data_IF_677181584123
#
_entry.id   IF_677181584123
#
_cell.length_a   1.000
_cell.length_b   1.000
_cell.length_c   1.000
_cell.angle_alpha   90.00
_cell.angle_beta   90.00
_cell.angle_gamma   90.00
#
_symmetry.space_group_name_H-M   'P 1'
#
loop_
_entity.id
_entity.type
_entity.pdbx_description
1 polymer ?
#
# COMPACT_ATOMS: atom_id res chain seq x y z
N UNK A 1 -20.73 -3.37 -14.86
CA UNK A 1 -19.04 -3.57 -13.95
C UNK A 1 -18.63 -4.45 -15.82
N UNK A 2 -18.67 -4.96 -16.86
CA UNK A 2 -17.87 -5.43 -17.55
C UNK A 2 -18.08 -4.77 -18.39
N UNK A 3 -19.38 -4.33 -18.96
CA UNK A 3 -20.14 -3.20 -19.97
C UNK A 3 -19.43 -2.31 -20.00
N UNK A 4 -19.30 -1.70 -18.30
CA UNK A 4 -18.58 -0.44 -18.04
C UNK A 4 -16.99 -0.40 -18.33
N UNK A 5 -16.48 -1.41 -18.70
CA UNK A 5 -14.58 -1.38 -18.87
C UNK A 5 -15.17 -1.54 -20.48
N UNK A 6 -15.72 -2.39 -21.05
CA UNK A 6 -15.91 -2.18 -22.45
C UNK A 6 -16.06 -0.86 -23.20
N UNK A 7 -16.70 0.00 -22.57
CA UNK A 7 -16.83 1.08 -22.78
C UNK A 7 -15.53 2.40 -22.82
N UNK A 8 -15.26 2.13 -21.97
CA UNK A 8 -13.71 2.68 -21.63
C UNK A 8 -12.77 1.97 -22.09
N UNK A 9 -12.62 0.91 -22.74
CA UNK A 9 -11.90 0.78 -23.89
C UNK A 9 -11.71 0.78 -25.08
N UNK A 10 -12.94 1.25 -25.54
CA UNK A 10 -13.99 1.28 -26.64
C UNK A 10 -13.17 2.60 -26.98
N UNK A 11 -13.50 4.08 -25.56
CA UNK A 11 -13.06 5.08 -26.06
C UNK A 11 -11.19 5.58 -26.07
N UNK A 12 -10.48 4.42 -25.07
CA UNK A 12 -9.18 4.51 -25.35
C UNK A 12 -8.46 3.86 -26.46
N UNK A 13 -9.63 2.98 -26.91
CA UNK A 13 -8.86 2.29 -27.82
C UNK A 13 -8.01 1.12 -27.25
N UNK A 14 -8.30 -0.22 -27.99
CA UNK A 14 -7.52 -1.62 -27.33
C UNK A 14 -6.27 -1.64 -27.61
N UNK A 15 -5.84 -1.14 -28.38
CA UNK A 15 -4.22 -1.07 -28.84
C UNK A 15 -3.66 -0.15 -27.90
N UNK A 16 -4.51 0.55 -26.97
CA UNK A 16 -3.57 2.03 -26.36
C UNK A 16 -3.60 1.11 -24.96
N UNK A 17 -4.66 0.14 -24.44
CA UNK A 17 -4.77 -0.69 -23.46
C UNK A 17 -3.99 -1.44 -22.86
N UNK A 18 -2.76 -1.81 -21.80
CA UNK A 18 -2.18 -2.88 -21.40
C UNK A 18 -2.83 -4.18 -20.14
N UNK A 19 -3.38 -3.30 -19.41
CA UNK A 19 -4.06 -4.06 -18.27
C UNK A 19 -5.52 -3.61 -17.82
N UNK A 20 -6.20 -3.99 -16.88
CA UNK A 20 -7.38 -3.43 -16.39
C UNK A 20 -7.51 -4.15 -14.87
N UNK A 21 -6.56 -2.94 -14.03
CA UNK A 21 -6.83 -3.26 -12.65
C UNK A 21 -7.90 -3.39 -12.03
N UNK A 22 -8.00 -4.66 -10.72
CA UNK A 22 -9.09 -4.43 -10.19
C UNK A 22 -9.10 -4.99 -8.94
N UNK A 23 -10.28 -4.93 -7.60
CA UNK A 23 -9.71 -5.47 -6.55
C UNK A 23 -10.10 -7.55 -6.69
N UNK A 24 -9.64 -7.92 -5.11
CA UNK A 24 -9.53 -9.28 -5.47
C UNK A 24 -11.11 -10.23 -5.36
N UNK A 25 -12.00 -9.65 -5.30
CA UNK A 25 -13.60 -9.44 -5.29
C UNK A 25 -13.68 -11.05 -6.13
N UNK A 26 -14.26 -11.95 -6.10
CA UNK A 26 -14.83 -12.90 -7.17
C UNK A 26 -15.47 -12.24 -8.31
N UNK A 27 -16.09 -11.31 -8.48
CA UNK A 27 -17.31 -11.27 -9.29
C UNK A 27 -16.22 -9.59 -10.01
N UNK A 28 -15.28 -9.16 -9.64
CA UNK A 28 -13.95 -8.49 -10.22
C UNK A 28 -12.94 -9.02 -11.09
N UNK A 29 -12.63 -10.65 -10.77
CA UNK A 29 -11.82 -11.85 -11.38
C UNK A 29 -13.24 -11.75 -12.41
N UNK A 30 -13.86 -12.37 -12.10
CA UNK A 30 -14.72 -12.61 -13.26
C UNK A 30 -15.18 -11.69 -14.31
N UNK A 31 -15.36 -10.60 -14.08
CA UNK A 31 -15.38 -9.13 -15.20
C UNK A 31 -13.71 -9.49 -15.55
N UNK A 32 -12.68 -9.36 -15.28
CA UNK A 32 -11.25 -9.71 -15.46
C UNK A 32 -11.27 -10.89 -17.28
N UNK A 33 -11.84 -11.71 -16.20
CA UNK A 33 -11.25 -13.08 -17.27
C UNK A 33 -12.63 -13.04 -18.42
N UNK A 34 -13.72 -12.25 -18.49
CA UNK A 34 -14.66 -12.02 -19.65
C UNK A 34 -13.33 -10.74 -20.27
N UNK A 35 -13.10 -9.29 -19.77
CA UNK A 35 -12.20 -8.50 -20.46
C UNK A 35 -11.16 -9.52 -21.42
N UNK A 36 -10.53 -10.41 -21.14
CA UNK A 36 -9.22 -10.97 -21.27
C UNK A 36 -10.12 -12.02 -22.58
N UNK A 37 -10.98 -11.86 -22.44
CA UNK A 37 -11.53 -13.04 -23.70
C UNK A 37 -12.07 -12.17 -24.73
N UNK A 38 -12.87 -11.08 -24.45
CA UNK A 38 -12.56 -10.36 -25.69
C UNK A 38 -11.71 -9.26 -25.93
N UNK A 39 -10.81 -9.30 -25.32
CA UNK A 39 -9.74 -8.53 -25.79
C UNK A 39 -8.54 -9.14 -25.65
N UNK A 40 -8.03 -10.27 -25.95
CA UNK A 40 -6.76 -11.30 -25.56
C UNK A 40 -5.28 -10.75 -25.46
N UNK A 41 -5.13 -9.36 -26.11
CA UNK A 41 -3.79 -8.66 -25.58
C UNK A 41 -3.73 -7.77 -24.30
N UNK A 42 -4.96 -7.58 -23.41
CA UNK A 42 -5.17 -6.85 -22.70
C UNK A 42 -5.05 -7.77 -21.65
N UNK A 43 -4.25 -7.56 -20.54
CA UNK A 43 -4.22 -8.55 -19.16
C UNK A 43 -5.07 -7.99 -17.97
N UNK A 44 -5.97 -8.80 -17.62
CA UNK A 44 -6.67 -8.32 -16.05
C UNK A 44 -4.96 -8.30 -15.12
N UNK A 45 -5.06 -7.50 -14.21
CA UNK A 45 -4.25 -8.00 -13.10
C UNK A 45 -4.71 -7.38 -11.73
N UNK A 46 -4.71 -8.50 -10.41
CA UNK A 46 -5.09 -7.91 -9.06
C UNK A 46 -4.61 -6.83 -8.32
N UNK A 47 -5.43 -5.60 -8.07
CA UNK A 47 -4.89 -4.95 -7.45
C UNK A 47 -4.02 -5.74 -6.33
N UNK A 48 -2.41 -4.86 -6.24
CA UNK A 48 -1.51 -5.18 -5.24
C UNK A 48 -1.59 -4.62 -3.92
N UNK A 49 -2.00 -2.83 -3.61
CA UNK A 49 -2.66 -3.49 -2.59
C UNK A 49 -3.84 -3.80 -1.40
N UNK A 50 -4.91 -3.63 -2.45
CA UNK A 50 -6.17 -4.85 -2.16
C UNK A 50 -5.39 -6.41 -1.65
N UNK A 51 -4.50 -6.90 -2.64
CA UNK A 51 -3.79 -8.26 -2.05
C UNK A 51 -2.96 -7.97 -0.54
N UNK A 52 -2.51 -6.76 -0.49
CA UNK A 52 -1.40 -7.01 1.03
C UNK A 52 -2.58 -6.47 1.93
N UNK A 53 -3.59 -6.03 1.50
CA UNK A 53 -4.42 -5.87 2.61
C UNK A 53 -5.22 -7.05 3.15
N UNK A 54 -5.27 -7.72 2.10
CA UNK A 54 -6.26 -8.93 2.78
C UNK A 54 -5.16 -9.70 3.29
N UNK A 55 -4.00 -9.51 3.08
CA UNK A 55 -2.84 -10.41 3.64
C UNK A 55 -2.84 -10.15 5.29
N UNK A 56 -2.91 -8.75 5.76
CA UNK A 56 -2.53 -8.29 7.37
C UNK A 56 -4.20 -8.36 7.40
N UNK A 57 -5.22 -8.66 7.02
CA UNK A 57 -6.44 -8.71 7.69
C UNK A 57 -6.15 -10.25 8.11
N UNK A 58 -5.55 -10.89 7.28
CA UNK A 58 -5.76 -12.82 7.40
C UNK A 58 -4.76 -13.07 8.71
N UNK A 59 -3.96 -11.97 8.80
CA UNK A 59 -2.78 -11.78 9.85
C UNK A 59 -3.59 -11.28 11.36
N UNK A 60 -3.96 -10.17 10.86
CA UNK A 60 -4.35 -9.46 12.22
C UNK A 60 -6.22 -10.27 12.78
N UNK A 61 -6.30 -10.73 12.10
CA UNK A 61 -8.21 -10.69 11.91
C UNK A 61 -8.40 -12.57 11.64
N UNK A 62 -7.53 -13.28 12.23
CA UNK A 62 -7.10 -14.95 11.76
C UNK A 62 -8.48 -15.60 12.57
N UNK A 63 -9.52 -16.02 11.69
CA UNK A 63 -10.74 -16.73 12.14
C UNK A 63 -10.34 -17.95 12.67
N UNK A 64 -10.96 -18.35 13.62
CA UNK A 64 -11.21 -19.86 14.70
C UNK A 64 -12.11 -20.78 12.97
N UNK A 65 -11.60 -21.59 12.42
CA UNK A 65 -12.10 -22.36 11.10
C UNK A 65 -11.53 -23.46 11.25
N UNK A 66 -12.49 -24.70 10.83
CA UNK A 66 -11.46 -25.99 10.98
C UNK A 66 -10.34 -26.31 9.63
N UNK A 67 -10.44 -25.19 8.79
CA UNK A 67 -9.39 -25.30 7.84
C UNK A 67 -8.17 -24.32 8.03
N UNK A 68 -7.92 -23.84 9.49
CA UNK A 68 -7.39 -22.72 9.65
C UNK A 68 -7.04 -22.56 11.38
N UNK A 69 -7.14 -23.21 11.77
CA UNK A 69 -6.66 -23.75 13.30
C UNK A 69 -5.30 -23.46 13.69
N UNK A 70 -4.60 -24.13 12.90
CA UNK A 70 -2.98 -23.49 13.16
C UNK A 70 -2.45 -21.94 12.81
N UNK A 71 -3.25 -21.38 12.05
CA UNK A 71 -3.05 -20.03 11.57
C UNK A 71 -3.84 -19.35 13.25
N UNK A 72 -5.07 -19.67 13.09
CA UNK A 72 -5.70 -18.99 14.31
C UNK A 72 -4.84 -18.97 16.01
N UNK A 73 -4.54 -20.48 16.11
CA UNK A 73 -3.34 -20.55 17.27
C UNK A 73 -2.24 -19.80 16.68
N UNK A 74 -1.71 -19.54 16.05
CA UNK A 74 -0.47 -18.51 15.71
C UNK A 74 -1.01 -17.06 15.99
N UNK A 75 -1.48 -16.77 15.19
CA UNK A 75 -1.83 -15.08 15.33
C UNK A 75 -3.33 -14.46 16.06
N UNK A 76 -4.13 -15.38 16.57
CA UNK A 76 -4.99 -14.94 17.44
C UNK A 76 -4.75 -13.63 18.35
N UNK A 77 -3.77 -14.04 19.29
CA UNK A 77 -3.30 -13.11 20.18
C UNK A 77 -3.17 -11.51 19.40
N UNK A 78 -2.65 -11.54 18.05
CA UNK A 78 -2.73 -9.96 17.24
C UNK A 78 -4.38 -9.70 17.72
N UNK A 79 -4.92 -10.60 17.05
CA UNK A 79 -6.70 -10.11 17.62
C UNK A 79 -7.25 -9.66 18.56
N UNK A 80 -6.61 -10.09 19.52
CA UNK A 80 -6.95 -9.94 21.16
C UNK A 80 -6.43 -8.58 21.71
N UNK A 81 -5.14 -8.20 21.04
CA UNK A 81 -4.32 -7.13 21.07
C UNK A 81 -4.70 -5.98 20.40
N UNK A 82 -5.53 -5.67 19.31
CA UNK A 82 -6.43 -5.23 18.37
C UNK A 82 -7.47 -4.86 18.99
N UNK A 83 -7.69 -5.75 20.15
CA UNK A 83 -9.37 -5.39 20.73
C UNK A 83 -9.29 -5.09 21.59
N UNK A 84 -8.55 -4.87 22.50
CA UNK A 84 -7.82 -4.15 23.73
C UNK A 84 -7.70 -2.98 23.60
N UNK A 85 -7.06 -2.54 22.45
CA UNK A 85 -6.64 -1.07 21.38
C UNK A 85 -8.27 -0.30 21.01
N UNK A 86 -9.17 -1.22 20.29
CA UNK A 86 -10.02 -0.41 20.29
C UNK A 86 -11.08 -0.31 21.49
N UNK A 87 -11.13 -1.20 22.48
CA UNK A 87 -11.59 -1.11 23.64
C UNK A 87 -11.22 0.04 24.41
N UNK A 88 -10.37 0.48 24.89
CA UNK A 88 -9.43 1.62 24.86
C UNK A 88 -10.61 2.73 24.13
N UNK A 89 -10.24 2.83 23.18
CA UNK A 89 -10.35 3.76 22.23
C UNK A 89 -12.01 4.44 22.21
N UNK A 90 -12.94 3.44 22.03
CA UNK A 90 -14.25 2.96 22.35
C UNK A 90 -14.73 3.93 23.72
N UNK A 91 -14.02 3.36 24.66
CA UNK A 91 -14.22 3.88 25.96
C UNK A 91 -13.57 4.84 26.50
N UNK A 92 -12.78 5.77 26.03
CA UNK A 92 -12.55 7.35 25.67
C UNK A 92 -13.41 8.07 24.92
N UNK A 93 -13.78 8.30 23.61
CA UNK A 93 -14.10 8.37 22.65
C UNK A 93 -15.49 8.49 22.52
N UNK A 94 -16.19 7.90 23.31
CA UNK A 94 -17.73 7.57 23.50
C UNK A 94 -18.50 8.24 24.36
N UNK A 95 -17.93 9.09 24.97
CA UNK A 95 -18.28 9.95 26.35
C UNK A 95 -17.18 11.63 26.33
N UNK A 96 -18.36 12.63 26.27
CA UNK A 96 -17.46 14.09 26.38
C UNK A 96 -16.56 14.10 26.76
N UNK A 97 -16.66 13.76 28.38
CA UNK A 97 -16.14 14.20 29.65
C UNK A 97 -14.42 13.64 29.58
N UNK A 98 -14.94 12.45 28.81
CA UNK A 98 -13.02 11.20 28.66
C UNK A 98 -12.51 11.96 27.77
N UNK A 99 -13.39 12.78 26.37
CA UNK A 99 -12.88 12.80 25.59
C UNK A 99 -12.26 14.40 25.93
N UNK A 100 -12.86 15.17 26.88
CA UNK A 100 -12.06 16.23 27.12
C UNK A 100 -10.82 15.87 28.17
N UNK A 101 -10.83 15.15 28.85
CA UNK A 101 -9.83 14.60 29.74
C UNK A 101 -8.81 14.07 28.05
N UNK A 102 -8.81 13.53 28.05
CA UNK A 102 -8.14 13.13 27.01
C UNK A 102 -7.31 13.84 26.16
N UNK A 103 -7.88 15.21 25.87
CA UNK A 103 -7.65 16.05 24.84
C UNK A 103 -6.61 16.74 25.63
N UNK A 104 -6.95 16.75 27.25
CA UNK A 104 -6.12 17.56 27.89
C UNK A 104 -4.40 17.04 27.93
N UNK A 105 -4.45 15.58 27.66
CA UNK A 105 -3.08 15.41 28.11
C UNK A 105 -2.41 14.90 27.04
N UNK A 106 -3.19 14.51 25.51
CA UNK A 106 -2.79 14.19 24.49
C UNK A 106 -3.41 15.19 23.16
N UNK A 107 -2.10 15.45 22.54
CA UNK A 107 -2.53 16.78 21.75
C UNK A 107 -2.98 16.14 20.80
N UNK A 108 -2.20 15.11 20.03
CA UNK A 108 -3.32 14.05 19.06
C UNK A 108 -4.77 13.99 18.99
N UNK A 109 -4.91 13.96 18.05
CA UNK A 109 -6.31 13.22 17.89
C UNK A 109 -6.49 11.88 17.99
N UNK A 110 -7.28 11.16 18.32
CA UNK A 110 -7.48 9.63 18.47
C UNK A 110 -8.24 9.01 16.90
N UNK A 111 -7.62 8.26 16.24
CA UNK A 111 -8.03 8.64 14.81
C UNK A 111 -9.13 7.54 14.41
N UNK A 112 -10.52 7.52 13.92
CA UNK A 112 -11.38 6.82 13.57
C UNK A 112 -11.14 6.21 12.38
N UNK A 113 -10.88 5.44 12.14
CA UNK A 113 -10.62 4.61 11.06
C UNK A 113 -11.61 3.43 10.71
N UNK A 114 -11.92 3.91 9.39
CA UNK A 114 -13.16 2.65 8.61
C UNK A 114 -12.67 1.46 9.18
N UNK A 115 -13.40 0.13 9.30
CA UNK A 115 -13.03 -1.51 9.51
C UNK A 115 -12.86 -1.89 7.69
N UNK A 116 -13.31 -0.84 6.77
CA UNK A 116 -12.95 -1.11 5.37
C UNK A 116 -11.94 -0.35 5.00
N UNK A 117 -10.81 0.29 5.65
CA UNK A 117 -9.91 0.56 5.14
C UNK A 117 -8.33 -0.09 5.39
N UNK A 118 -7.82 -0.10 4.64
CA UNK A 118 -6.31 -0.62 4.20
C UNK A 118 -5.59 -1.13 5.71
N UNK A 119 -5.43 -1.57 6.21
CA UNK A 119 -4.68 -1.93 7.06
C UNK A 119 -5.17 -1.16 8.47
N UNK A 120 -5.94 -0.65 8.67
CA UNK A 120 -6.82 -0.12 9.30
C UNK A 120 -6.08 -0.53 11.18
N UNK A 121 -5.95 -1.97 11.63
CA UNK A 121 -5.36 -2.75 13.21
C UNK A 121 -3.91 -1.61 12.90
N UNK A 122 -3.37 -1.79 12.21
CA UNK A 122 -1.75 -0.88 12.36
C UNK A 122 -2.15 0.16 12.54
N UNK A 123 -2.42 1.16 11.49
CA UNK A 123 -2.38 2.21 11.69
C UNK A 123 -2.87 2.75 12.84
N UNK A 124 -4.30 2.09 13.75
CA UNK A 124 -4.30 2.11 14.99
C UNK A 124 -3.55 2.27 16.09
N UNK A 125 -2.80 0.74 15.92
CA UNK A 125 -1.67 0.42 16.99
C UNK A 125 -0.70 1.57 16.49
N UNK A 126 -0.16 2.08 15.20
CA UNK A 126 0.87 3.18 15.54
C UNK A 126 0.42 4.12 16.66
N UNK A 127 -0.95 4.45 15.89
CA UNK A 127 -1.41 5.75 16.58
C UNK A 127 -1.16 5.74 18.38
N UNK A 128 -2.06 4.66 18.69
CA UNK A 128 -1.71 4.38 20.06
C UNK A 128 -0.09 4.57 20.45
N UNK A 129 0.85 4.08 19.76
CA UNK A 129 2.20 3.92 20.04
C UNK A 129 2.29 5.39 20.35
N UNK A 130 2.30 6.19 19.23
CA UNK A 130 2.72 7.48 19.49
C UNK A 130 1.78 8.53 20.50
N UNK A 131 0.59 8.34 21.15
CA UNK A 131 0.09 8.94 21.90
C UNK A 131 0.29 8.41 23.66
N UNK A 132 1.49 7.36 23.27
CA UNK A 132 1.09 6.03 25.11
C UNK A 132 1.59 7.21 26.13
N UNK A 133 2.76 8.10 25.94
CA UNK A 133 3.10 8.36 26.88
C UNK A 133 1.97 9.70 27.65
N UNK A 134 1.34 10.07 27.12
CA UNK A 134 -0.28 10.66 27.20
C UNK A 134 -1.01 10.36 27.60
N UNK A 135 -2.03 9.01 26.72
CA UNK A 135 -2.14 8.12 27.51
C UNK A 135 -1.94 7.58 29.04
N UNK A 136 -0.48 7.26 29.46
CA UNK A 136 -0.47 6.69 30.91
C UNK A 136 0.01 7.87 31.64
N UNK A 137 0.21 9.00 31.15
CA UNK A 137 -0.13 10.34 32.02
C UNK A 137 -1.67 10.28 32.60
N UNK A 138 -2.53 10.19 31.43
CA UNK A 138 -3.71 10.46 31.60
C UNK A 138 -4.65 9.59 32.66
N UNK A 139 -4.28 7.90 32.55
CA UNK A 139 -5.00 7.39 33.33
C UNK A 139 -4.98 7.21 34.50
N UNK A 140 -3.25 8.04 35.18
CA UNK A 140 -2.47 8.31 36.41
C UNK A 140 -3.06 9.53 37.28
N UNK A 141 -3.78 10.21 36.14
CA UNK A 141 -4.31 11.88 36.91
C UNK A 141 -5.34 11.81 37.62
N UNK A 142 -5.27 12.75 38.51
CA UNK A 142 -6.01 12.81 39.40
C UNK A 142 -7.72 13.15 39.17
N UNK A 143 -8.06 13.59 37.87
CA UNK A 143 -9.05 13.85 36.95
C UNK A 143 -9.59 12.88 36.39
N UNK A 144 -8.91 11.85 36.05
CA UNK A 144 -9.36 10.34 35.90
C UNK A 144 -9.49 9.63 36.92
N UNK A 145 -9.14 9.87 38.12
CA UNK A 145 -9.74 9.29 39.32
C UNK A 145 -10.99 9.82 40.02
N UNK A 146 -11.17 11.23 39.61
CA UNK A 146 -12.86 11.46 40.33
C UNK A 146 -13.44 11.17 39.36
N UNK A 147 -13.40 11.24 37.78
CA UNK A 147 -14.68 11.06 37.04
C UNK A 147 -15.05 9.96 37.19
N UNK A 148 -14.80 8.37 37.93
CA UNK A 148 -14.76 6.77 38.23
C UNK A 148 -16.34 6.76 38.50
N UNK A 149 -16.86 7.39 39.03
CA UNK A 149 -18.22 7.38 39.59
C UNK A 149 -19.59 6.60 38.64
N UNK A 150 -19.44 6.47 37.56
CA UNK A 150 -20.36 5.70 36.22
C UNK A 150 -20.25 4.39 35.76
N UNK A 151 -18.82 4.09 35.75
CA UNK A 151 -18.35 3.14 34.82
C UNK A 151 -16.86 2.57 35.29
N UNK A 152 -16.67 2.18 36.87
CA UNK A 152 -15.44 2.28 37.47
C UNK A 152 -14.88 0.94 36.76
N UNK A 153 -15.52 -0.19 36.85
CA UNK A 153 -14.99 -1.74 36.41
C UNK A 153 -14.49 -0.87 34.92
N UNK A 154 -14.74 -0.86 33.39
CA UNK A 154 -14.16 -0.58 32.48
C UNK A 154 -13.16 0.63 32.70
N UNK A 155 -13.50 1.47 33.94
CA UNK A 155 -12.18 2.10 33.84
C UNK A 155 -11.46 2.09 34.39
N UNK A 156 -11.07 0.77 35.11
CA UNK A 156 -10.02 0.15 35.49
C UNK A 156 -9.36 -0.85 35.11
N UNK A 157 -10.00 -1.57 34.03
CA UNK A 157 -9.77 -2.06 32.66
C UNK A 157 -8.99 -1.27 32.16
N UNK A 158 -9.12 -0.40 31.87
CA UNK A 158 -8.38 0.73 30.56
C UNK A 158 -6.95 1.02 31.17
N UNK A 159 -7.04 1.36 32.98
CA UNK A 159 -5.94 1.50 33.12
C UNK A 159 -4.82 0.49 33.51
N UNK A 160 -5.40 -0.60 33.63
CA UNK A 160 -4.73 -1.94 33.73
C UNK A 160 -4.37 -2.02 32.04
N UNK A 161 -4.98 -1.75 30.97
CA UNK A 161 -4.04 -1.91 29.62
C UNK A 161 -3.29 -1.28 28.98
N UNK A 162 -3.58 0.47 29.84
CA UNK A 162 -2.44 1.21 29.62
C UNK A 162 -1.20 1.21 30.14
N UNK A 163 -0.99 0.64 31.86
CA UNK A 163 0.15 0.54 32.40
C UNK A 163 0.51 -0.59 32.55
N UNK A 164 0.11 -1.84 31.73
CA UNK A 164 0.68 -3.01 31.00
C UNK A 164 1.71 -2.90 29.90
N UNK A 165 3.48 -2.98 30.51
CA UNK A 165 4.21 -3.08 29.62
C UNK A 165 4.44 -4.40 28.73
N UNK A 166 3.78 -5.81 29.17
CA UNK A 166 3.30 -6.99 28.06
C UNK A 166 2.62 -6.66 27.16
N UNK A 167 1.56 -5.66 27.27
CA UNK A 167 0.57 -5.37 26.12
C UNK A 167 1.32 -4.71 25.30
N UNK A 168 2.04 -3.29 25.76
CA UNK A 168 2.52 -2.42 25.06
C UNK A 168 4.10 -3.22 23.91
N UNK A 169 4.70 -4.56 24.95
CA UNK A 169 5.64 -5.26 23.98
C UNK A 169 4.94 -5.94 22.93
N UNK A 170 4.07 -6.27 22.94
CA UNK A 170 2.95 -6.95 21.69
C UNK A 170 2.69 -6.02 20.84
N UNK A 171 2.13 -4.99 21.00
CA UNK A 171 2.00 -3.43 20.32
C UNK A 171 2.86 -3.42 19.10
N UNK A 172 4.23 -3.23 20.09
CA UNK A 172 5.68 -2.95 19.08
C UNK A 172 5.77 -4.00 18.22
N UNK A 173 6.01 -5.44 19.20
CA UNK A 173 6.12 -6.28 18.20
C UNK A 173 5.31 -6.50 16.53
N UNK A 174 4.07 -6.21 17.00
CA UNK A 174 2.96 -5.93 15.71
C UNK A 174 3.44 -4.76 14.94
N UNK A 175 3.66 -3.95 15.00
CA UNK A 175 4.26 -3.03 14.58
C UNK A 175 5.50 -2.95 13.86
N UNK A 176 6.35 -4.12 14.52
CA UNK A 176 7.91 -4.37 13.54
C UNK A 176 7.85 -4.92 12.37
N UNK A 177 7.03 -6.52 12.74
CA UNK A 177 6.82 -7.24 11.85
C UNK A 177 6.02 -7.20 10.69
N UNK A 178 4.95 -6.06 10.64
CA UNK A 178 3.96 -5.70 9.98
C UNK A 178 4.74 -4.77 9.05
N UNK A 179 5.54 -3.77 9.61
CA UNK A 179 6.31 -2.56 9.07
C UNK A 179 7.01 -3.03 7.26
N UNK A 180 7.51 -4.28 7.39
CA UNK A 180 7.90 -4.44 5.73
C UNK A 180 6.46 -4.35 4.71
N UNK A 181 5.71 -4.85 5.16
CA UNK A 181 4.09 -5.02 4.46
C UNK A 181 3.75 -3.77 4.06
N UNK A 182 3.42 -2.95 5.60
CA UNK A 182 3.02 -1.82 5.44
C UNK A 182 3.09 -0.56 4.60
N UNK A 183 5.01 -0.95 4.51
CA UNK A 183 5.71 0.39 3.73
C UNK A 183 5.71 -0.34 2.42
N UNK A 184 5.72 -1.44 1.97
CA UNK A 184 5.08 -1.91 0.29
C UNK A 184 3.89 -1.53 -0.01
N UNK A 185 2.87 -1.42 0.49
CA UNK A 185 1.62 -0.82 0.40
C UNK A 185 1.32 0.52 0.30
N UNK A 186 2.02 1.18 1.18
CA UNK A 186 2.69 2.72 0.89
C UNK A 186 2.99 3.20 -0.64
N UNK A 187 4.06 2.34 -1.28
CA UNK A 187 4.57 1.82 -2.27
C UNK A 187 3.79 1.72 -3.62
N UNK A 188 3.17 0.79 -3.48
CA UNK A 188 2.25 0.24 -4.31
C UNK A 188 0.60 1.08 -3.96
N UNK A 189 0.20 1.85 -3.59
CA UNK A 189 -0.78 3.12 -3.20
C UNK A 189 -0.49 4.37 -3.70
N UNK A 190 0.36 4.50 -4.82
CA UNK A 190 0.71 5.10 -5.49
C UNK A 190 0.08 5.16 -7.32
N UNK A 191 0.00 6.30 -7.94
CA UNK A 191 -0.28 6.23 -8.86
C UNK A 191 1.23 5.80 -10.42
N UNK A 192 2.51 6.04 -9.38
CA UNK A 192 3.63 5.56 -9.93
C UNK A 192 3.71 4.71 -10.51
N UNK A 193 4.74 4.20 -11.28
CA UNK A 193 5.10 2.95 -12.33
C UNK A 193 5.88 2.37 -11.14
N UNK A 194 4.72 1.11 -10.92
CA UNK A 194 5.30 0.18 -9.71
C UNK A 194 5.26 -1.09 -10.35
N UNK A 195 4.82 -1.55 -11.33
CA UNK A 195 4.34 -2.99 -11.74
C UNK A 195 5.93 -3.86 -11.85
N UNK A 196 6.66 -2.94 -12.44
CA UNK A 196 8.15 -3.52 -12.20
C UNK A 196 8.90 -3.74 -11.00
N UNK A 197 8.79 -3.01 -10.11
CA UNK A 197 8.95 -3.61 -8.55
C UNK A 197 8.15 -4.85 -7.78
N UNK A 198 6.97 -4.71 -8.27
CA UNK A 198 6.64 -5.52 -6.96
C UNK A 198 6.97 -7.05 -7.27
N UNK A 199 7.40 -7.86 -8.02
CA UNK A 199 8.07 -8.83 -7.56
C UNK A 199 9.61 -8.85 -6.48
N UNK A 200 9.97 -8.08 -6.62
CA UNK A 200 11.70 -7.46 -5.93
C UNK A 200 10.85 -7.28 -4.92
N UNK A 201 9.91 -6.80 -4.87
CA UNK A 201 9.36 -5.70 -3.24
C UNK A 201 8.87 -6.94 -2.32
N UNK A 202 8.13 -8.20 -3.00
CA UNK A 202 7.64 -8.93 -2.51
C UNK A 202 8.37 -10.08 -1.63
N UNK A 203 9.76 -10.37 -1.96
CA UNK A 203 10.75 -11.13 -1.85
C UNK A 203 11.48 -10.26 -0.73
N UNK A 204 11.68 -8.97 -0.98
CA UNK A 204 12.38 -8.13 0.16
C UNK A 204 11.49 -7.44 1.61
N UNK A 205 9.99 -7.55 0.95
CA UNK A 205 9.23 -7.79 2.46
C UNK A 205 9.25 -8.73 3.39
N UNK A 206 9.31 -10.17 2.31
CA UNK A 206 9.14 -11.45 3.05
C UNK A 206 10.42 -11.73 3.80
N UNK A 207 12.08 -11.00 3.08
CA UNK A 207 13.30 -11.50 3.75
C UNK A 207 13.12 -10.25 5.56
N UNK A 208 12.50 -9.26 5.01
CA UNK A 208 12.81 -8.60 6.69
C UNK A 208 11.62 -8.22 7.42
N UNK A 209 10.30 -9.34 6.75
CA UNK A 209 9.33 -9.75 7.56
C UNK A 209 10.06 -11.19 8.67
N UNK A 210 10.82 -12.12 7.86
CA UNK A 210 11.22 -12.91 8.94
C UNK A 210 12.39 -13.13 9.61
N UNK A 211 12.98 -11.67 8.96
CA UNK A 211 14.17 -10.94 10.17
C UNK A 211 14.11 -10.34 10.76
N UNK A 212 12.89 -9.88 10.69
CA UNK A 212 12.05 -9.15 11.97
C UNK A 212 11.46 -10.20 13.48
N UNK A 213 10.92 -11.15 12.30
CA UNK A 213 9.89 -12.22 13.89
C UNK A 213 11.06 -13.05 14.38
N UNK A 214 12.19 -13.48 13.49
CA UNK A 214 13.43 -14.59 13.89
C UNK A 214 14.45 -13.59 15.47
N UNK A 215 14.08 -12.69 14.96
CA UNK A 215 14.89 -11.54 15.76
C UNK A 215 14.22 -12.08 17.00
N UNK A 216 12.84 -11.42 16.95
CA UNK A 216 12.14 -11.01 18.28
C UNK A 216 12.43 -12.87 18.81
N UNK A 217 12.26 -13.51 18.16
CA UNK A 217 12.08 -14.76 18.65
C UNK A 217 13.40 -15.53 19.35
N UNK A 218 14.56 -14.50 19.35
CA UNK A 218 16.06 -15.01 19.57
C UNK A 218 16.31 -15.81 18.59
N UNK A 219 15.94 -16.07 17.55
CA UNK A 219 16.35 -17.38 16.33
C UNK A 219 17.17 -16.87 15.77
N UNK A 220 17.91 -18.12 14.99
CA UNK A 220 19.28 -17.64 13.99
C UNK A 220 18.15 -18.01 12.83
N UNK A 221 19.15 -17.35 11.58
CA UNK A 221 18.05 -17.82 10.27
C UNK A 221 18.06 -18.58 9.75
N UNK A 222 18.43 -19.87 10.19
CA UNK A 222 18.00 -21.09 9.53
C UNK A 222 17.04 -22.06 10.98
N UNK A 223 16.55 -21.37 11.90
CA UNK A 223 15.87 -22.02 13.02
C UNK A 223 14.34 -21.80 12.31
N UNK A 224 13.77 -22.68 12.80
CA UNK A 224 12.09 -23.07 12.45
C UNK A 224 11.45 -22.06 13.28
N UNK A 225 10.40 -21.29 13.28
CA UNK A 225 9.54 -20.33 13.68
C UNK A 225 8.20 -20.99 12.91
N UNK A 226 7.31 -21.54 13.95
CA UNK A 226 5.53 -21.97 13.66
C UNK A 226 5.25 -20.49 13.45
N UNK A 227 5.14 -19.46 13.85
CA UNK A 227 4.25 -18.13 13.59
C UNK A 227 5.15 -17.47 11.92
N UNK A 228 6.56 -17.56 12.22
CA UNK A 228 6.96 -17.19 11.02
C UNK A 228 6.40 -17.96 9.72
N UNK A 229 6.03 -19.43 9.77
CA UNK A 229 5.55 -20.05 8.80
C UNK A 229 4.64 -20.34 8.50
N UNK A 230 3.58 -19.77 9.42
CA UNK A 230 2.29 -19.19 9.76
C UNK A 230 2.20 -17.70 8.47
N UNK A 231 2.84 -16.83 9.01
CA UNK A 231 2.84 -15.31 8.41
C UNK A 231 3.26 -15.66 7.04
N UNK A 232 4.28 -16.76 6.40
CA UNK A 232 4.95 -17.08 5.17
C UNK A 232 4.17 -17.28 4.36
N UNK A 233 3.53 -18.13 4.67
CA UNK A 233 1.99 -19.07 4.22
C UNK A 233 1.33 -18.37 3.81
N UNK A 234 0.60 -17.31 4.50
CA UNK A 234 -0.37 -15.94 4.24
C UNK A 234 0.10 -15.59 3.32
N UNK A 235 1.41 -15.13 3.24
CA UNK A 235 1.81 -14.08 2.37
C UNK A 235 2.31 -14.41 0.75
N UNK A 236 2.76 -16.10 0.87
CA UNK A 236 2.62 -16.88 -0.08
C UNK A 236 1.22 -16.89 -1.12
N UNK A 237 0.30 -17.18 -0.19
CA UNK A 237 -0.88 -17.48 -0.86
C UNK A 237 -1.61 -16.76 -1.39
N UNK A 238 -1.46 -15.05 -0.94
CA UNK A 238 -1.65 -14.20 -1.34
C UNK A 238 -0.84 -13.80 -2.71
N UNK A 239 0.90 -13.88 -2.42
CA UNK A 239 1.54 -13.57 -4.06
C UNK A 239 0.85 -14.41 -5.13
N UNK A 240 0.95 -15.79 -5.38
CA UNK A 240 0.36 -17.07 -6.00
C UNK A 240 -0.54 -16.63 -6.51
N UNK A 241 -2.03 -15.81 -6.02
CA UNK A 241 -2.86 -15.41 -6.63
C UNK A 241 -3.12 -14.00 -7.51
N UNK A 242 -2.10 -12.83 -6.58
CA UNK A 242 -1.80 -12.03 -7.49
C UNK A 242 -1.01 -11.58 -8.21
N UNK A 243 0.23 -12.36 -8.27
CA UNK A 243 1.48 -12.71 -9.06
C UNK A 243 0.64 -12.96 -10.51
N UNK A 244 1.28 -12.01 -11.52
CA UNK A 244 0.59 -12.31 -13.63
C UNK A 244 2.02 -12.51 -14.29
N UNK A 245 1.54 -13.10 -15.50
CA UNK A 245 2.92 -12.91 -16.84
C UNK A 245 3.43 -11.68 -16.61
N UNK A 246 2.51 -10.58 -16.54
CA UNK A 246 2.72 -9.04 -16.82
C UNK A 246 3.80 -8.55 -15.68
N UNK A 247 3.41 -8.88 -14.56
CA UNK A 247 4.31 -8.65 -13.36
C UNK A 247 5.92 -9.23 -13.47
N UNK A 248 5.78 -10.63 -14.03
CA UNK A 248 7.11 -11.13 -14.45
C UNK A 248 7.93 -10.52 -15.72
N UNK A 249 6.50 -9.87 -16.49
CA UNK A 249 7.45 -9.21 -17.59
C UNK A 249 8.26 -8.06 -17.14
N UNK A 250 7.64 -7.54 -17.06
CA UNK A 250 7.62 -6.21 -16.49
C UNK A 250 8.88 -5.64 -15.32
N UNK A 251 9.17 -7.02 -14.59
CA UNK A 251 10.21 -7.67 -13.46
C UNK A 251 12.09 -7.31 -14.67
N UNK A 252 11.35 -8.74 -15.57
CA UNK A 252 12.41 -8.65 -16.13
C UNK A 252 12.73 -7.67 -17.18
N UNK A 253 12.28 -6.80 -17.14
CA UNK A 253 12.67 -5.71 -18.37
C UNK A 253 12.88 -4.78 -17.35
N UNK A 254 13.00 -4.31 -16.38
CA UNK A 254 13.76 -3.38 -15.40
C UNK A 254 15.70 -3.45 -15.45
N UNK A 255 15.92 -2.60 -15.81
CA UNK A 255 16.97 -2.26 -16.17
C UNK A 255 18.15 -2.72 -14.89
N UNK A 256 17.53 -1.84 -13.76
CA UNK A 256 18.34 -2.20 -12.46
C UNK A 256 18.48 -3.42 -11.59
N UNK A 257 20.18 -3.90 -11.53
CA UNK A 257 20.11 -4.94 -10.68
C UNK A 257 20.66 -5.18 -9.52
N UNK A 258 20.10 -3.89 -8.68
CA UNK A 258 20.71 -3.38 -7.47
C UNK A 258 19.93 -4.18 -6.35
N UNK A 259 18.90 -4.99 -6.24
CA UNK A 259 18.27 -5.87 -6.00
C UNK A 259 18.63 -7.48 -5.90
N UNK A 260 19.66 -7.53 -6.90
CA UNK A 260 20.26 -8.93 -6.96
C UNK A 260 21.17 -8.75 -5.18
N UNK A 261 22.18 -7.57 -4.69
CA UNK A 261 22.88 -7.48 -4.12
C UNK A 261 22.08 -7.75 -2.45
N UNK A 262 20.99 -7.70 -2.82
CA UNK A 262 20.58 -7.37 -1.70
C UNK A 262 20.24 -8.96 -0.51
N UNK A 263 19.99 -10.38 -1.50
CA UNK A 263 20.35 -11.20 -0.45
C UNK A 263 21.01 -12.27 -1.80
N UNK A 264 21.60 -13.24 -1.34
CA UNK A 264 22.69 -14.45 -2.05
C UNK A 264 21.94 -15.05 -3.12
N UNK A 265 20.55 -15.08 -2.54
CA UNK A 265 20.00 -16.39 -3.45
C UNK A 265 19.27 -15.87 -4.39
N UNK A 266 19.14 -14.37 -4.49
CA UNK A 266 18.59 -13.80 -5.87
C UNK A 266 19.36 -13.76 -7.37
N UNK A 267 18.38 -14.23 -8.20
CA UNK A 267 19.23 -14.77 -9.54
C UNK A 267 18.95 -13.51 -10.38
N UNK A 268 19.57 -13.28 -11.82
CA UNK A 268 18.74 -12.59 -12.49
C UNK A 268 17.42 -13.09 -13.51
N UNK A 269 16.53 -12.01 -13.68
CA UNK A 269 15.18 -12.79 -14.54
C UNK A 269 15.43 -13.77 -15.24
N UNK A 270 16.43 -13.69 -16.40
CA UNK A 270 16.77 -14.69 -17.49
C UNK A 270 17.10 -16.30 -16.95
N UNK A 271 18.04 -15.93 -15.58
CA UNK A 271 18.06 -17.17 -14.97
C UNK A 271 17.02 -18.03 -13.83
N UNK A 272 15.74 -17.08 -13.70
CA UNK A 272 14.99 -17.64 -12.74
C UNK A 272 13.65 -18.61 -13.59
N UNK A 273 13.64 -19.61 -13.22
CA UNK A 273 12.65 -20.46 -14.13
C UNK A 273 11.47 -20.11 -13.95
N UNK A 274 10.51 -19.56 -13.05
CA UNK A 274 9.63 -19.27 -12.89
C UNK A 274 8.98 -17.70 -13.71
N UNK A 275 9.72 -17.14 -13.34
CA UNK A 275 9.77 -15.31 -14.13
C UNK A 275 9.99 -15.81 -15.94
N UNK A 276 11.14 -16.62 -16.16
CA UNK A 276 10.77 -17.09 -17.72
C UNK A 276 9.89 -18.09 -18.24
N UNK A 277 9.12 -18.40 -17.21
CA UNK A 277 7.92 -19.49 -17.79
C UNK A 277 6.75 -18.31 -18.19
N UNK A 278 6.91 -17.29 -17.19
CA UNK A 278 6.10 -16.61 -16.94
C UNK A 278 5.93 -15.07 -18.29
N UNK A 279 6.98 -14.59 -18.01
CA UNK A 279 7.36 -13.77 -19.36
C UNK A 279 7.25 -14.35 -20.31
N UNK A 280 7.32 -15.84 -20.97
CA UNK A 280 7.18 -16.20 -22.31
C UNK A 280 5.73 -16.31 -22.19
N UNK A 281 4.93 -16.64 -21.18
CA UNK A 281 3.39 -16.41 -21.62
C UNK A 281 2.94 -14.96 -21.78
N UNK A 282 3.49 -14.09 -21.47
CA UNK A 282 3.43 -12.71 -21.65
C UNK A 282 3.76 -12.21 -23.15
N UNK A 283 4.76 -12.56 -23.74
CA UNK A 283 5.35 -12.57 -24.85
C UNK A 283 3.97 -12.95 -26.03
N UNK A 284 3.93 -14.17 -25.47
CA UNK A 284 2.74 -14.90 -26.36
C UNK A 284 1.26 -13.97 -26.83
N UNK A 285 1.38 -14.12 -24.90
CA UNK A 285 -0.19 -12.52 -25.28
C UNK A 285 -0.25 -11.39 -25.63
N UNK A 286 1.38 -10.80 -26.05
CA UNK A 286 1.46 -9.78 -26.48
C UNK A 286 1.59 -9.52 -28.06
N UNK A 287 2.85 -10.44 -28.40
CA UNK A 287 2.89 -10.84 -30.10
C UNK A 287 2.14 -11.96 -30.21
N UNK A 288 1.28 -11.70 -31.34
CA UNK A 288 0.11 -12.76 -31.86
C UNK A 288 0.81 -13.45 -33.00
N UNK A 289 1.77 -12.63 -34.01
CA UNK A 289 2.46 -12.83 -34.57
C UNK A 289 3.95 -13.77 -34.14
N UNK A 290 3.94 -14.86 -35.10
CA UNK A 290 5.83 -15.55 -34.66
C UNK A 290 6.72 -15.21 -34.51
N UNK A 291 7.11 -14.53 -35.83
CA UNK A 291 8.38 -13.53 -36.26
C UNK A 291 8.45 -12.16 -35.77
N UNK A 292 7.44 -12.04 -35.22
CA UNK A 292 7.63 -10.66 -34.17
C UNK A 292 7.96 -10.94 -32.79
N UNK A 293 6.93 -12.45 -32.11
CA UNK A 293 7.58 -13.10 -31.00
C UNK A 293 8.73 -13.26 -31.04
N UNK A 294 9.19 -13.67 -32.21
CA UNK A 294 10.94 -14.84 -32.30
C UNK A 294 11.87 -13.47 -32.00
N UNK A 295 11.88 -12.47 -32.63
CA UNK A 295 12.49 -11.14 -33.10
C UNK A 295 12.64 -10.47 -31.70
N UNK A 296 11.26 -10.05 -30.67
CA UNK A 296 11.45 -9.74 -29.34
C UNK A 296 11.78 -11.10 -28.32
N UNK A 297 11.91 -11.85 -28.69
CA UNK A 297 12.59 -12.65 -27.79
C UNK A 297 14.04 -13.05 -27.95
N UNK A 298 14.59 -12.26 -29.04
CA UNK A 298 16.34 -12.52 -29.27
C UNK A 298 16.97 -10.70 -29.30
N UNK A 299 15.68 -9.54 -29.02
CA UNK A 299 15.70 -8.43 -28.51
C UNK A 299 15.81 -8.23 -27.27
N UNK A 300 14.93 -9.49 -26.17
CA UNK A 300 15.34 -10.02 -25.25
C UNK A 300 16.64 -10.52 -24.52
N UNK A 301 16.98 -11.14 -25.16
CA UNK A 301 18.00 -12.15 -25.14
C UNK A 301 19.33 -10.92 -24.99
N UNK A 302 19.28 -10.04 -26.09
CA UNK A 302 20.30 -8.89 -26.25
C UNK A 302 20.60 -8.29 -24.72
N UNK A 303 19.48 -7.38 -24.20
CA UNK A 303 18.94 -6.80 -23.10
C UNK A 303 19.96 -7.69 -22.13
N UNK A 304 18.98 -9.05 -21.89
CA UNK A 304 19.59 -9.94 -20.54
C UNK A 304 20.55 -10.29 -20.64
N UNK A 305 21.27 -10.44 -21.41
CA UNK A 305 22.90 -10.43 -22.03
C UNK A 305 23.61 -9.69 -21.57
N UNK A 306 23.27 -8.36 -22.10
CA UNK A 306 24.27 -7.05 -21.48
C UNK A 306 24.71 -6.95 -22.80
N UNK A 307 24.64 -7.17 -24.22
CA UNK A 307 25.09 -6.92 -25.62
C UNK A 307 24.96 -5.83 -26.16
N UNK A 308 25.67 -5.49 -27.08
CA UNK A 308 25.78 -4.19 -27.80
C UNK A 308 25.50 -2.89 -27.21
N UNK A 309 25.18 -2.76 -27.16
CA UNK A 309 24.39 -0.44 -26.49
C UNK A 309 24.07 -1.50 -24.98
N UNK A 310 23.45 -1.97 -24.77
CA UNK A 310 23.77 -2.36 -23.28
C UNK A 310 24.01 -3.01 -22.40
N UNK A 311 25.50 -3.16 -22.84
CA UNK A 311 26.77 -3.72 -22.28
C UNK A 311 27.97 -2.18 -22.04
N UNK A 312 27.28 -1.02 -22.83
CA UNK A 312 27.77 0.02 -22.75
C UNK A 312 28.12 0.76 -21.56
N UNK A 313 29.22 1.40 -21.43
CA UNK A 313 29.78 1.99 -20.26
C UNK A 313 28.63 2.32 -19.51
N UNK A 314 28.09 3.61 -20.34
CA UNK A 314 27.18 4.94 -19.62
C UNK A 314 26.07 3.89 -19.26
N UNK A 315 25.62 2.48 -20.35
CA UNK A 315 24.19 2.40 -20.12
C UNK A 315 24.47 1.12 -18.79
N UNK A 316 25.37 0.87 -18.31
CA UNK A 316 25.79 0.29 -16.97
C UNK A 316 26.14 1.02 -16.12
N UNK A 317 26.09 2.27 -15.96
CA UNK A 317 26.33 3.59 -15.31
C UNK A 317 24.99 3.55 -14.63
N UNK A 318 23.90 4.03 -15.85
CA UNK A 318 22.87 4.58 -16.18
C UNK A 318 21.62 3.88 -15.29
N UNK A 319 21.77 2.52 -15.32
CA UNK A 319 20.89 1.97 -14.82
C UNK A 319 20.22 1.84 -12.98
N UNK A 320 21.42 2.62 -12.54
CA UNK A 320 20.72 2.99 -11.26
C UNK A 320 20.65 4.33 -11.13
N UNK A 321 20.99 5.43 -11.81
CA UNK A 321 20.34 6.89 -12.32
C UNK A 321 19.06 7.51 -12.23
N UNK A 322 18.69 6.55 -13.66
CA UNK A 322 17.83 6.51 -14.70
C UNK A 322 16.57 5.94 -14.08
N UNK A 323 15.36 6.63 -13.92
CA UNK A 323 13.99 5.74 -14.14
C UNK A 323 14.13 4.69 -15.24
N UNK A 324 13.96 3.17 -15.01
CA UNK A 324 13.98 2.49 -16.02
C UNK A 324 12.91 2.63 -17.57
N UNK A 325 11.96 3.33 -17.16
CA UNK A 325 11.44 4.63 -18.56
C UNK A 325 12.26 5.37 -19.23
N UNK A 326 12.75 5.98 -18.76
CA UNK A 326 14.02 7.16 -19.13
C UNK A 326 15.36 6.15 -19.74
N UNK A 327 15.33 5.34 -18.89
CA UNK A 327 17.00 4.65 -19.55
C UNK A 327 16.48 3.66 -20.52
N UNK A 328 15.04 3.32 -20.71
CA UNK A 328 14.62 2.60 -22.01
C UNK A 328 15.03 3.27 -23.64
N UNK A 329 14.08 4.90 -22.95
CA UNK A 329 14.29 5.81 -24.00
C UNK A 329 15.55 5.90 -24.53
N UNK A 330 16.41 6.13 -23.79
CA UNK A 330 17.57 6.33 -24.23
C UNK A 330 18.69 5.38 -25.09
N UNK A 331 18.66 3.89 -24.42
CA UNK A 331 19.55 2.16 -24.28
C UNK A 331 18.76 1.46 -25.52
N UNK A 332 17.32 1.77 -25.59
CA UNK A 332 16.28 0.53 -26.54
C UNK A 332 16.32 0.67 -27.40
N UNK A 333 16.75 1.25 -28.54
CA UNK A 333 16.78 1.94 -29.28
C UNK A 333 16.82 0.58 -30.48
N UNK A 334 17.98 -0.38 -30.26
CA UNK A 334 18.30 -1.08 -31.14
C UNK A 334 17.58 -2.71 -30.77
N UNK A 335 16.06 -2.60 -29.85
CA UNK A 335 15.28 -3.43 -29.77
C UNK A 335 14.38 -2.71 -29.82
N UNK A 336 13.45 -2.26 -31.00
CA UNK A 336 12.18 -1.46 -31.36
C UNK A 336 11.28 -2.62 -30.60
N UNK A 337 11.01 -3.84 -30.84
CA UNK A 337 9.82 -4.39 -30.33
C UNK A 337 9.23 -4.67 -28.85
N UNK A 338 10.79 -5.09 -28.52
CA UNK A 338 10.87 -5.20 -26.93
C UNK A 338 11.01 -3.50 -26.37
N UNK A 339 11.42 -2.76 -26.37
CA UNK A 339 11.44 -1.47 -26.50
C UNK A 339 10.09 -0.86 -26.16
N UNK A 340 9.39 -1.23 -27.30
CA UNK A 340 8.03 -0.80 -27.36
C UNK A 340 6.89 -1.52 -26.30
N UNK A 341 7.16 -2.30 -25.43
CA UNK A 341 6.58 -3.32 -24.53
C UNK A 341 7.62 -2.60 -23.25
N UNK A 342 8.34 -2.32 -22.60
CA UNK A 342 9.38 -1.72 -21.85
C UNK A 342 8.29 -0.54 -21.75
N UNK A 343 8.39 0.22 -22.40
CA UNK A 343 8.00 2.05 -22.40
C UNK A 343 6.51 1.80 -21.75
N UNK A 344 5.67 0.92 -22.41
CA UNK A 344 4.08 0.22 -21.85
C UNK A 344 3.75 0.09 -20.39
N UNK A 345 4.73 -1.12 -20.13
CA UNK A 345 5.20 -2.07 -18.53
C UNK A 345 5.61 -0.86 -17.88
N UNK A 346 6.70 -0.81 -17.55
CA UNK A 346 7.59 0.57 -16.59
C UNK A 346 6.86 1.47 -16.30
N UNK A 347 5.58 2.02 -17.31
CA UNK A 347 4.85 3.23 -16.87
C UNK A 347 4.04 2.60 -16.55
N UNK A 348 3.12 1.37 -15.92
CA UNK A 348 2.33 0.97 -15.28
C UNK A 348 2.27 1.09 -13.77
N UNK A 349 1.13 1.38 -13.21
CA UNK A 349 0.90 1.03 -11.56
C UNK A 349 0.27 -0.56 -11.72
N UNK A 350 0.22 -0.53 -10.19
CA UNK A 350 -0.07 -2.07 -9.85
C UNK A 350 -1.26 -1.83 -9.42
N UNK A 351 -2.06 -1.03 -8.70
CA UNK A 351 -2.94 -0.62 -7.57
C UNK A 351 -3.81 0.31 -8.47
N UNK A 352 -5.22 -0.45 -8.08
CA UNK A 352 -6.48 0.28 -8.75
C UNK A 352 -7.09 1.41 -7.45
N UNK A 353 -5.95 1.91 -6.28
CA UNK A 353 -6.05 2.46 -5.20
C UNK A 353 -6.75 4.00 -5.40
N UNK A 354 -6.41 4.28 -6.90
CA UNK A 354 -6.30 5.68 -7.13
C UNK A 354 -7.41 5.88 -7.94
N UNK A 355 -8.59 4.80 -7.92
CA UNK A 355 -9.51 5.21 -8.54
C UNK A 355 -10.59 4.97 -7.17
N UNK A 356 -9.90 4.81 -6.28
CA UNK A 356 -10.66 4.65 -4.67
C UNK A 356 -11.01 6.77 -4.44
N UNK A 357 -9.45 7.36 -4.74
CA UNK A 357 -9.66 8.63 -4.20
C UNK A 357 -10.14 9.28 -5.27
N UNK A 358 -10.90 8.87 -6.57
CA UNK A 358 -11.76 9.92 -7.28
C UNK A 358 -13.62 9.62 -6.40
N UNK A 359 -13.55 8.68 -5.63
CA UNK A 359 -14.67 8.16 -4.94
C UNK A 359 -14.88 8.81 -3.67
N UNK A 360 -13.72 9.84 -3.30
CA UNK A 360 -13.79 10.02 -2.02
C UNK A 360 -14.03 11.46 -2.49
N UNK A 361 -13.67 12.04 -3.73
CA UNK A 361 -13.43 13.01 -4.10
C UNK A 361 -14.81 13.54 -5.26
N UNK A 362 -15.69 12.50 -5.27
CA UNK A 362 -17.12 12.35 -5.78
C UNK A 362 -18.30 12.32 -4.56
N UNK A 363 -17.29 11.70 -3.52
CA UNK A 363 -18.40 12.22 -2.08
C UNK A 363 -18.33 13.86 -1.55
N UNK A 364 -17.42 14.15 -1.47
CA UNK A 364 -16.76 15.58 -1.70
C UNK A 364 -17.74 16.67 -2.09
N UNK A 365 -17.80 16.56 -3.73
CA UNK A 365 -18.29 16.97 -4.31
C UNK A 365 -19.88 16.81 -4.13
N UNK A 366 -20.89 15.45 -3.83
CA UNK A 366 -22.26 15.27 -3.81
C UNK A 366 -22.17 14.65 -2.55
N UNK A 367 -22.34 14.89 -1.31
CA UNK A 367 -22.61 14.73 -0.39
C UNK A 367 -24.09 14.84 0.16
N UNK A 368 -24.94 13.70 0.55
CA UNK A 368 -26.39 14.14 1.59
C UNK A 368 -27.26 15.32 1.99
N UNK A 369 -25.74 16.16 2.34
CA UNK A 369 -26.31 17.33 2.77
C UNK A 369 -26.40 18.85 1.88
N UNK A 370 -25.54 18.47 0.70
CA UNK A 370 -26.16 19.22 -0.52
C UNK A 370 -26.20 18.60 -1.74
N UNK A 371 -27.71 18.86 -1.91
CA UNK A 371 -28.40 18.14 -3.41
C UNK A 371 -28.80 19.39 -4.08
N UNK A 372 -28.23 19.77 -5.47
CA UNK A 372 -28.82 20.33 -6.67
C UNK A 372 -28.28 20.17 -7.88
N UNK A 373 -27.62 18.80 -7.67
CA UNK A 373 -26.44 18.66 -9.31
C UNK A 373 -26.67 17.38 -9.18
N UNK A 374 -27.17 17.20 -10.85
CA UNK A 374 -27.53 15.86 -11.65
C UNK A 374 -25.75 14.85 -11.33
N UNK A 375 -26.13 13.50 -11.37
CA UNK A 375 -24.98 12.54 -11.63
C UNK A 375 -23.81 12.56 -12.53
N UNK A 376 -24.41 13.34 -13.94
CA UNK A 376 -23.21 13.65 -14.96
C UNK A 376 -22.63 14.75 -14.72
N UNK A 377 -23.40 15.78 -13.85
CA UNK A 377 -22.57 16.89 -13.73
C UNK A 377 -21.08 16.63 -12.46
N UNK A 378 -21.59 15.90 -11.92
CA UNK A 378 -20.82 15.50 -10.37
C UNK A 378 -19.39 14.40 -11.03
N UNK A 379 -19.56 13.46 -12.19
CA UNK A 379 -18.85 12.88 -12.72
C UNK A 379 -18.02 13.43 -13.87
N UNK A 380 -18.31 14.97 -14.99
CA UNK A 380 -17.61 15.63 -15.10
C UNK A 380 -16.91 16.20 -14.25
N UNK A 381 -17.33 16.45 -12.62
CA UNK A 381 -16.41 17.50 -11.92
C UNK A 381 -15.43 17.14 -11.22
N UNK A 382 -15.50 15.37 -11.27
CA UNK A 382 -14.33 14.72 -10.43
C UNK A 382 -13.71 14.41 -12.07
N UNK A 383 -14.05 14.34 -13.23
CA UNK A 383 -12.98 14.58 -14.21
C UNK A 383 -12.25 15.23 -14.59
N UNK A 384 -12.73 16.76 -14.53
CA UNK A 384 -12.25 17.72 -14.39
C UNK A 384 -10.81 17.84 -13.14
N UNK A 385 -11.29 17.50 -12.07
CA UNK A 385 -10.38 17.65 -11.04
C UNK A 385 -9.46 16.52 -10.53
N UNK A 386 -9.67 15.38 -11.04
CA UNK A 386 -8.81 14.08 -11.93
C UNK A 386 -7.60 14.40 -12.83
N UNK A 387 -7.94 14.60 -14.04
CA UNK A 387 -7.19 15.76 -15.08
C UNK A 387 -6.30 16.54 -14.88
N UNK A 388 -6.94 17.54 -13.76
CA UNK A 388 -6.30 18.57 -13.44
C UNK A 388 -5.24 18.58 -11.89
N UNK A 389 -5.62 17.23 -11.48
CA UNK A 389 -4.62 16.93 -10.83
C UNK A 389 -3.31 15.95 -11.32
N UNK A 390 -3.61 15.12 -12.11
CA UNK A 390 -2.36 14.87 -13.44
C UNK A 390 -1.88 15.43 -14.00
N UNK A 391 -2.29 16.68 -14.40
CA UNK A 391 -1.89 17.86 -15.11
C UNK A 391 -0.71 18.67 -14.04
N UNK A 392 -1.55 18.95 -13.09
CA UNK A 392 0.08 19.41 -11.85
C UNK A 392 1.24 18.30 -11.39
N UNK A 393 1.32 16.89 -11.62
CA UNK A 393 1.97 16.36 -11.26
C UNK A 393 3.21 16.32 -12.49
N UNK A 394 3.23 17.22 -13.43
CA UNK A 394 4.03 17.59 -14.25
C UNK A 394 4.90 18.72 -13.69
N UNK A 395 4.80 19.55 -12.75
CA UNK A 395 5.12 20.50 -12.35
C UNK A 395 6.61 19.85 -10.82
N UNK A 396 7.50 20.66 -11.18
CA UNK A 396 8.30 20.01 -9.88
C UNK A 396 8.25 20.79 -8.85
N UNK A 397 7.22 21.88 -7.84
CA UNK A 397 6.45 21.58 -6.75
C UNK A 397 5.40 20.80 -6.87
N UNK A 398 5.41 19.44 -7.15
CA UNK A 398 4.33 18.78 -7.08
C UNK A 398 5.18 17.46 -6.23
N UNK A 399 7.03 17.74 -6.59
CA UNK A 399 7.59 16.72 -6.65
C UNK A 399 8.66 17.04 -5.48
N UNK A 400 8.51 18.53 -5.16
CA UNK A 400 9.25 18.90 -4.05
C UNK A 400 8.95 19.89 -3.00
N UNK A 401 8.97 20.64 -2.17
CA UNK A 401 8.52 21.74 -1.18
C UNK A 401 7.81 20.75 0.07
N UNK A 402 7.02 21.75 0.46
CA UNK A 402 5.91 21.22 2.26
C UNK A 402 5.23 20.37 1.99
N UNK A 403 4.33 20.72 0.67
CA UNK A 403 2.38 20.59 -0.65
C UNK A 403 3.33 19.44 -1.30
N UNK A 404 4.67 18.30 -1.30
CA UNK A 404 5.04 17.58 -2.26
C UNK A 404 3.80 16.69 -2.15
N UNK A 405 2.95 15.74 -3.08
CA UNK A 405 2.24 14.92 -3.18
C UNK A 405 0.98 15.13 -2.21
N UNK A 406 0.55 16.56 -2.34
CA UNK A 406 -0.74 16.67 -1.18
C UNK A 406 -1.85 16.00 -1.67
N UNK A 407 -1.65 15.37 -3.22
CA UNK A 407 -3.39 14.63 -3.45
C UNK A 407 -3.19 13.05 -2.96
N UNK A 408 -2.06 13.02 -2.83
CA UNK A 408 -1.95 11.56 -2.63
C UNK A 408 -2.60 10.80 -1.12
N UNK A 409 -2.97 12.05 -0.15
CA UNK A 409 -3.74 12.50 0.77
C UNK A 409 -5.34 12.29 0.53
N UNK A 410 -5.92 12.22 1.19
CA UNK A 410 -7.43 12.38 0.68
C UNK A 410 -7.91 13.83 0.93
N UNK A 411 -8.96 14.26 -0.19
CA UNK A 411 -8.97 15.68 0.10
C UNK A 411 -10.28 15.75 2.03
N UNK A 412 -9.26 15.92 2.53
CA UNK A 412 -10.04 16.19 3.39
C UNK A 412 -9.84 17.50 4.17
N UNK A 413 -10.21 18.80 3.76
CA UNK A 413 -10.56 20.06 4.59
C UNK A 413 -11.37 20.11 5.70
N UNK A 414 -10.80 20.36 6.56
CA UNK A 414 -11.54 20.96 7.94
C UNK A 414 -11.65 22.19 8.30
N UNK A 415 -13.38 22.13 8.25
CA UNK A 415 -13.62 23.25 8.37
C UNK A 415 -13.64 23.47 10.22
N UNK A 416 -12.83 24.45 10.09
CA UNK A 416 -12.49 24.77 11.64
C UNK A 416 -13.10 25.49 12.47
N UNK A 417 -14.63 25.26 12.40
CA UNK A 417 -15.70 25.50 13.25
C UNK A 417 -16.55 24.85 13.23
N UNK A 418 -16.06 23.59 14.26
CA UNK A 418 -17.34 23.00 14.54
C UNK A 418 -16.83 21.84 15.79
N UNK A 419 -16.86 22.72 17.55
CA UNK A 419 -16.43 21.29 18.26
C UNK A 419 -17.88 20.60 18.27
N UNK A 420 -18.02 19.14 18.36
CA UNK A 420 -18.69 18.25 19.17
C UNK A 420 -19.18 17.59 18.02
N UNK A 421 -18.49 17.47 16.95
CA UNK A 421 -19.49 16.07 16.00
C UNK A 421 -17.98 15.20 16.06
N UNK A 422 -18.16 13.86 16.22
CA UNK A 422 -17.45 12.80 15.90
C UNK A 422 -16.93 12.44 14.71
N UNK A 423 -15.80 13.12 13.81
CA UNK A 423 -15.88 12.83 12.51
C UNK A 423 -14.80 12.17 12.45
N UNK A 424 -15.53 10.88 11.23
CA UNK A 424 -14.84 9.98 10.98
C UNK A 424 -13.26 10.23 10.22
N UNK A 425 -12.33 10.85 10.98
CA UNK A 425 -10.95 10.72 9.76
C UNK A 425 -10.86 9.79 8.88
N UNK A 426 -10.78 10.52 7.53
CA UNK A 426 -10.67 9.67 6.79
C UNK A 426 -9.37 9.43 5.73
N UNK A 427 -7.97 9.23 7.31
CA UNK A 427 -6.69 9.51 7.05
C UNK A 427 -6.13 8.80 5.85
N UNK A 428 -5.61 9.08 5.17
CA UNK A 428 -4.67 8.14 4.26
C UNK A 428 -3.44 7.50 5.07
N UNK A 429 -3.14 6.42 3.97
CA UNK A 429 -1.93 5.78 5.01
C UNK A 429 -0.65 6.72 4.96
N UNK A 430 -0.35 8.10 4.48
CA UNK A 430 0.80 8.64 4.60
C UNK A 430 0.60 10.06 5.59
N UNK A 431 -0.69 10.16 6.01
CA UNK A 431 -0.95 11.54 7.12
C UNK A 431 -1.01 11.01 8.37
N UNK A 432 -0.39 10.12 8.80
CA UNK A 432 0.22 9.74 9.68
C UNK A 432 1.22 10.43 10.35
N UNK A 433 1.94 10.37 9.42
CA UNK A 433 4.02 10.66 8.80
C UNK A 433 3.88 12.51 8.87
N UNK A 434 2.92 12.60 7.83
CA UNK A 434 2.82 13.89 8.20
C UNK A 434 2.13 14.77 9.35
N UNK A 435 1.28 14.59 9.45
CA UNK A 435 0.61 15.08 11.13
C UNK A 435 1.89 15.30 11.90
N UNK A 436 2.60 13.66 11.78
CA UNK A 436 4.12 13.91 12.93
C UNK A 436 5.07 14.82 12.35
N UNK A 437 5.43 15.04 11.17
CA UNK A 437 6.36 16.14 11.06
C UNK A 437 6.02 17.53 11.25
N UNK A 438 5.16 17.92 11.03
CA UNK A 438 4.09 19.26 11.23
C UNK A 438 4.85 19.74 12.62
N UNK A 439 4.54 19.22 13.71
CA UNK A 439 4.60 19.43 14.57
C UNK A 439 5.72 19.59 15.26
N UNK A 440 7.02 18.66 14.37
CA UNK A 440 8.27 18.91 14.89
C UNK A 440 9.36 19.95 14.39
N UNK A 441 8.95 21.02 14.05
CA UNK A 441 9.24 22.22 13.67
C UNK A 441 9.55 23.24 13.89
N UNK A 442 8.59 23.69 15.02
CA UNK A 442 7.80 24.27 16.09
C UNK A 442 8.84 25.25 16.71
N UNK A 443 9.80 23.72 17.30
CA UNK A 443 10.37 24.57 18.26
C UNK A 443 11.62 24.91 18.08
N UNK A 444 12.28 25.89 17.56
CA UNK A 444 13.28 26.49 17.76
C UNK A 444 13.37 28.01 17.04
N UNK A 445 13.03 29.24 17.74
CA UNK A 445 13.06 30.10 17.15
C UNK A 445 13.42 30.72 19.20
N UNK A 446 14.06 30.69 18.98
CA UNK A 446 14.70 31.46 20.21
C UNK A 446 15.13 32.96 19.72
N UNK A 447 14.23 33.59 20.41
CA UNK A 447 14.56 35.17 20.28
C UNK A 447 16.22 35.32 21.20
N UNK A 448 16.80 35.83 20.71
CA UNK A 448 18.51 36.56 21.35
C UNK A 448 18.93 37.67 20.42
N UNK A 449 18.50 38.86 20.27
CA UNK A 449 19.65 39.57 19.78
C UNK A 449 18.78 41.33 19.84
N UNK A 450 19.44 41.59 21.87
CA UNK A 450 19.53 43.01 21.54
C UNK A 450 18.59 44.09 21.11
#
# INVERSE_FOLDING_TARGET
MASLIRSAIVEVGDKNVVQVITDNAPVCKAVGMLIEVDYPQIFWTPCVVHTLNLALKNICAAKNTERNEIAYAECHWITETSQKANFVRNFIMNHSMRLAIFNEFVPLNMLAVADTRFASVIIILKRFKLIKCGLQTMVISDQWTAYKEEDVEKAATVKEIILNDVWWDKVDYIIAFTAPIHDMLRVTDTDKPTLHLVYNMWDTMIEKVKATILRHEGKEANDQSTFYDVVYSILIDRWTKSCTPLHCMAHSLNPSDEWLAEASNRVPPHMDIEIAIERNKCLRKYFLNSDDRKMATMEYARFSGRQDIFGDFDSLQDRWSLEPKAWWLVYGVSTPLLQKVALKLLSQPCSSSCCERNWSTYSFIHSMKRNKMTPKRAEDLVYIHTNLRLLSRKNESYTTGQSKMWDISGDEWDPLEGAGVLEIANLSLDELDLESVLFTDDDDINDDSI
#
